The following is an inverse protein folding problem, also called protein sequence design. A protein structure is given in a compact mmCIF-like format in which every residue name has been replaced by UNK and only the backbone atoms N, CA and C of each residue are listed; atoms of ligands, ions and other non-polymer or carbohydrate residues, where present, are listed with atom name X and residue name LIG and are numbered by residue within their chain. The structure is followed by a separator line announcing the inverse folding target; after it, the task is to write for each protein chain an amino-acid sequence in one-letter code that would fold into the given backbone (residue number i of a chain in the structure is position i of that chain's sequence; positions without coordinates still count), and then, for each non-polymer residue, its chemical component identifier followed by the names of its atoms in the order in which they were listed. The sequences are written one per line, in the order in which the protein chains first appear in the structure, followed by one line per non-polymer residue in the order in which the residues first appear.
data_IF_070782451030
#
_entry.id   IF_070782451030
#
_cell.length_a   1.000
_cell.length_b   1.000
_cell.length_c   1.000
_cell.angle_alpha   90.00
_cell.angle_beta   90.00
_cell.angle_gamma   90.00
#
_symmetry.space_group_name_H-M   'P 1'
#
loop_
_entity.id
_entity.type
_entity.pdbx_description
1 polymer ?
#
# COMPACT_ATOMS: atom_id res chain seq x y z
N UNK A 1 -8.65 7.71 -1.57
CA UNK A 1 -7.41 6.93 -1.55
C UNK A 1 -6.53 7.35 -0.31
N UNK A 2 -6.37 7.06 0.90
CA UNK A 2 -5.24 7.19 1.83
C UNK A 2 -3.99 6.55 1.63
N UNK A 3 -2.65 6.89 1.44
CA UNK A 3 -1.47 6.34 1.34
C UNK A 3 -0.74 5.73 2.62
N UNK A 4 -0.23 5.35 2.74
CA UNK A 4 0.20 4.67 4.01
C UNK A 4 1.62 4.89 4.38
N UNK A 5 2.21 6.08 3.30
CA UNK A 5 3.67 6.14 3.39
C UNK A 5 4.30 6.27 5.01
N UNK A 6 4.07 6.84 6.01
CA UNK A 6 4.31 6.99 7.31
C UNK A 6 4.90 5.30 8.19
N UNK A 7 3.25 4.58 7.66
CA UNK A 7 3.25 3.24 8.47
C UNK A 7 4.44 1.85 7.52
N UNK A 8 4.45 2.57 6.41
CA UNK A 8 5.46 1.91 6.27
C UNK A 8 6.72 1.68 6.16
N UNK A 9 7.13 3.37 5.76
CA UNK A 9 8.43 4.09 6.69
C UNK A 9 8.72 3.11 8.01
N UNK A 10 7.84 3.34 9.16
CA UNK A 10 8.04 2.73 10.56
C UNK A 10 8.33 1.16 10.13
N UNK A 11 7.68 0.10 9.37
CA UNK A 11 7.68 -1.59 8.71
C UNK A 11 9.20 -1.38 8.42
N UNK A 12 9.61 -0.14 7.98
CA UNK A 12 11.25 -0.49 7.01
C UNK A 12 11.53 -0.20 7.75
N UNK A 13 12.00 0.45 8.95
CA UNK A 13 12.96 1.11 10.09
C UNK A 13 13.13 2.33 9.50
N UNK A 14 12.91 3.22 8.53
CA UNK A 14 13.19 4.23 8.15
C UNK A 14 11.83 6.02 8.62
N UNK A 15 12.50 6.65 8.75
CA UNK A 15 11.83 7.70 8.86
C UNK A 15 11.65 8.59 7.65
N UNK A 16 10.21 9.21 7.42
CA UNK A 16 9.65 10.01 6.24
C UNK A 16 10.97 10.91 5.45
N UNK A 17 11.77 11.90 6.71
CA UNK A 17 12.43 12.42 6.61
C UNK A 17 13.87 11.82 5.64
N UNK A 18 13.98 10.78 5.79
CA UNK A 18 15.80 10.28 5.36
C UNK A 18 15.18 10.06 4.04
N UNK A 19 13.45 8.89 3.93
CA UNK A 19 13.28 9.05 2.56
C UNK A 19 12.74 9.97 1.69
N UNK A 20 12.49 10.85 2.10
CA UNK A 20 12.76 12.26 1.45
C UNK A 20 13.73 12.36 0.93
N UNK A 21 15.11 12.67 1.74
CA UNK A 21 16.19 12.86 1.72
C UNK A 21 16.70 11.71 0.43
N UNK A 22 16.49 10.49 0.62
CA UNK A 22 16.91 9.82 -0.41
C UNK A 22 16.08 9.77 -1.70
N UNK A 23 15.00 10.42 -2.02
CA UNK A 23 14.58 10.50 -3.05
C UNK A 23 14.45 12.15 -3.30
N UNK A 24 15.71 12.87 -3.01
CA UNK A 24 15.90 14.32 -3.49
C UNK A 24 14.94 15.31 -3.78
N UNK A 25 13.33 15.26 -2.55
CA UNK A 25 12.47 15.75 -2.39
C UNK A 25 12.30 16.34 -0.65
N UNK A 26 11.22 17.46 -0.77
CA UNK A 26 10.71 17.95 0.38
C UNK A 26 9.88 16.31 1.41
N UNK A 27 10.30 16.68 2.67
CA UNK A 27 9.21 15.70 3.97
C UNK A 27 7.65 16.28 3.15
N UNK A 28 7.25 17.29 3.04
CA UNK A 28 5.99 18.05 2.40
C UNK A 28 5.46 17.82 1.68
N UNK A 29 6.50 17.12 0.77
CA UNK A 29 5.97 16.53 -1.12
C UNK A 29 5.30 15.29 -0.23
N UNK A 30 6.14 14.18 0.41
CA UNK A 30 5.66 13.19 1.23
C UNK A 30 4.30 12.96 1.86
N UNK A 31 3.94 14.12 2.44
CA UNK A 31 2.84 14.49 3.43
C UNK A 31 1.66 14.72 2.03
N UNK A 32 2.08 15.56 1.39
CA UNK A 32 0.84 15.87 0.60
C UNK A 32 0.36 14.47 -0.34
N UNK A 33 1.47 13.63 -0.78
CA UNK A 33 1.24 12.19 -1.42
C UNK A 33 0.54 11.24 -0.47
N UNK A 34 1.19 11.00 1.02
CA UNK A 34 0.35 10.55 1.87
C UNK A 34 -1.46 10.87 2.23
N UNK A 35 -1.68 11.76 1.59
CA UNK A 35 -3.00 12.03 1.71
C UNK A 35 -3.50 12.31 0.15
N UNK A 36 -3.17 11.99 -0.86
CA UNK A 36 -3.70 10.98 -2.32
C UNK A 36 -3.12 12.29 -3.53
N UNK A 37 -2.81 13.33 -2.87
CA UNK A 37 -2.18 14.39 -4.11
C UNK A 37 -0.91 13.89 -4.53
N UNK A 38 -0.63 13.09 -5.45
CA UNK A 38 0.63 12.59 -6.20
C UNK A 38 0.58 11.96 -7.39
N UNK A 39 1.73 11.65 -7.95
CA UNK A 39 1.50 11.05 -8.80
C UNK A 39 1.97 9.19 -8.80
N UNK A 40 1.87 8.72 -9.98
CA UNK A 40 1.77 7.34 -9.87
C UNK A 40 3.65 7.41 -9.91
N UNK A 41 4.49 7.75 -10.74
CA UNK A 41 5.97 8.24 -10.80
C UNK A 41 6.82 8.20 -9.41
N UNK A 42 5.48 8.99 -8.10
CA UNK A 42 6.46 9.06 -7.03
C UNK A 42 6.16 8.17 -5.98
N UNK A 43 4.81 7.63 -6.43
CA UNK A 43 4.64 5.96 -5.22
C UNK A 43 5.34 4.86 -6.22
N UNK A 44 5.90 4.62 -7.42
CA UNK A 44 6.70 3.85 -7.63
C UNK A 44 8.67 3.87 -7.40
N UNK A 45 8.74 5.03 -7.50
CA UNK A 45 9.66 6.10 -6.75
C UNK A 45 10.34 5.33 -5.01
N UNK A 46 9.30 5.73 -4.41
CA UNK A 46 8.67 5.30 -3.04
C UNK A 46 9.05 3.95 -2.85
N UNK A 47 7.98 3.05 -3.70
CA UNK A 47 8.24 1.62 -3.38
C UNK A 47 9.40 1.21 -3.40
N UNK A 48 10.52 1.52 -4.54
CA UNK A 48 11.83 0.97 -5.23
C UNK A 48 12.45 1.32 -3.82
N UNK A 49 12.71 2.46 -3.45
CA UNK A 49 13.40 3.16 -2.62
C UNK A 49 13.07 2.08 -1.32
N UNK A 50 12.25 2.07 -0.86
CA UNK A 50 11.61 1.12 0.23
C UNK A 50 11.92 -0.62 0.06
N UNK A 51 12.25 -0.93 -1.44
CA UNK A 51 12.37 -2.31 -1.85
C UNK A 51 10.66 -2.79 -1.47
N UNK A 52 9.48 -2.43 -1.67
CA UNK A 52 8.65 -3.10 -1.30
C UNK A 52 7.79 -2.72 -2.80
N UNK A 53 6.61 -3.77 -2.73
CA UNK A 53 5.26 -3.72 -3.96
C UNK A 53 4.94 -2.55 -3.69
N UNK A 54 4.33 -1.93 -4.83
CA UNK A 54 3.39 -0.52 -4.41
C UNK A 54 2.33 -0.79 -3.99
N UNK A 55 1.80 -1.66 -4.10
CA UNK A 55 0.51 -1.89 -3.37
C UNK A 55 0.59 -1.95 -2.38
N UNK A 56 1.71 -2.56 -1.23
CA UNK A 56 1.86 -2.20 0.15
C UNK A 56 1.51 -0.60 0.91
N UNK A 57 1.82 0.01 -0.20
CA UNK A 57 1.83 1.94 -0.33
C UNK A 57 0.35 1.88 0.10
N UNK A 58 -0.31 0.87 0.15
CA UNK A 58 -1.95 0.71 0.02
C UNK A 58 -2.44 -0.01 1.62
N UNK A 59 -3.64 0.46 1.83
CA UNK A 59 -4.46 -0.35 3.15
C UNK A 59 -4.13 -2.06 2.30
N UNK A 60 -4.48 -3.27 2.63
CA UNK A 60 -5.22 -4.52 2.15
C UNK A 60 -6.31 -3.74 2.03
N UNK A 61 -6.87 -3.81 1.06
CA UNK A 61 -8.84 -3.67 0.94
C UNK A 61 -9.12 -4.73 1.81
N UNK A 62 -9.64 -4.49 3.28
CA UNK A 62 -10.24 -5.58 3.92
C UNK A 62 -11.06 -6.28 3.16
N UNK A 63 -10.71 -7.17 2.91
CA UNK A 63 -11.32 -8.89 2.23
C UNK A 63 -11.75 -7.95 0.49
N UNK A 64 -11.03 -8.72 -0.76
CA UNK A 64 -11.87 -9.13 -1.96
C UNK A 64 -12.39 -10.22 -1.32
N UNK A 65 -13.10 -10.31 -0.15
CA UNK A 65 -14.43 -11.11 -0.25
C UNK A 65 -15.39 -10.92 -1.46
N UNK A 66 -15.55 -11.38 -2.49
CA UNK A 66 -16.60 -11.55 -3.53
C UNK A 66 -17.93 -11.67 -2.79
N UNK A 67 -18.51 -10.27 -2.77
CA UNK A 67 -20.03 -10.58 -2.35
C UNK A 67 -20.77 -11.29 -3.58
N UNK A 68 -21.44 -12.16 -2.98
CA UNK A 68 -22.64 -12.86 -4.03
C UNK A 68 -23.78 -11.60 -4.46
N UNK A 69 -23.94 -11.07 -5.82
CA UNK A 69 -24.25 -10.48 -6.60
C UNK A 69 -26.11 -10.55 -6.20
N UNK A 70 -26.38 -11.72 -5.92
CA UNK A 70 -27.80 -11.73 -5.58
C UNK A 70 -28.40 -11.84 -3.76
N UNK A 71 -27.24 -11.71 -3.24
CA UNK A 71 -28.20 -11.84 -2.04
C UNK A 71 -27.23 -10.90 -0.46
N UNK A 72 -25.47 -10.63 -1.60
CA UNK A 72 -24.99 -9.51 -0.61
C UNK A 72 -23.93 -9.69 0.91
N UNK A 73 -24.11 -11.06 0.42
CA UNK A 73 -23.12 -11.80 1.55
C UNK A 73 -21.82 -12.64 0.96
N UNK A 74 -20.77 -12.92 1.75
CA UNK A 74 -19.41 -12.79 1.52
C UNK A 74 -19.47 -14.04 0.82
N UNK A 75 -18.65 -14.89 -0.17
CA UNK A 75 -18.69 -16.07 -0.27
C UNK A 75 -17.80 -16.60 0.38
N UNK A 76 -17.83 -17.47 1.01
CA UNK A 76 -17.10 -18.76 1.99
C UNK A 76 -16.33 -19.42 0.94
N UNK A 77 -14.87 -19.44 0.47
CA UNK A 77 -14.34 -20.37 -0.16
C UNK A 77 -13.70 -21.96 0.69
N UNK A 78 -13.96 -22.82 0.24
CA UNK A 78 -13.41 -24.17 0.60
C UNK A 78 -12.56 -24.40 -0.28
N UNK A 79 -11.26 -24.76 0.59
CA UNK A 79 -9.82 -25.40 -0.08
C UNK A 79 -10.05 -26.80 0.05
N UNK A 80 -10.63 -27.50 -0.41
CA UNK A 80 -9.80 -29.02 -0.38
C UNK A 80 -8.39 -29.63 -1.62
N UNK A 81 -7.70 -30.04 -0.37
CA UNK A 81 -6.12 -29.99 -1.23
C UNK A 81 -6.31 -31.60 -1.04
N UNK A 82 -6.87 -32.28 -2.29
CA UNK A 82 -6.21 -33.56 -2.27
C UNK A 82 -5.02 -34.07 -3.16
N UNK A 83 -4.04 -34.57 -1.57
CA UNK A 83 -2.64 -34.84 -1.83
C UNK A 83 -2.47 -35.97 -3.04
N UNK A 84 -2.29 -35.63 -4.37
CA UNK A 84 -1.79 -36.73 -5.57
C UNK A 84 -0.55 -36.99 -4.58
#
# INVERSE_FOLDING_TARGET
MKIRIKEVCQMCNTTQKELAEKLGVSEVTLSRASNGNTSLSLLDKIACTLGIEISELFAPSNSVQGCCPYCGQPISIKTTIEKV
#
